data_IF_497646909564
#
_entry.id   IF_497646909564
#
_cell.length_a   1.000
_cell.length_b   1.000
_cell.length_c   1.000
_cell.angle_alpha   90.00
_cell.angle_beta   90.00
_cell.angle_gamma   90.00
#
_symmetry.space_group_name_H-M   'P 1'
#
loop_
_entity.id
_entity.type
_entity.pdbx_description
1 polymer ?
#
# COMPACT_ATOMS: atom_id res chain seq x y z
N UNK A 1 13.17 17.90 30.88
CA UNK A 1 12.18 17.70 29.64
C UNK A 1 12.55 17.98 28.63
N UNK A 2 11.95 16.94 27.92
CA UNK A 2 12.28 17.00 26.19
C UNK A 2 11.88 18.12 25.61
N UNK A 3 13.00 18.33 24.87
CA UNK A 3 12.53 19.13 24.06
C UNK A 3 11.47 18.95 22.61
N UNK A 4 10.30 20.01 22.72
CA UNK A 4 9.67 19.58 21.27
C UNK A 4 9.85 19.66 20.03
N UNK A 5 9.39 18.63 19.03
CA UNK A 5 10.11 18.94 17.77
C UNK A 5 9.10 19.25 17.06
N UNK A 6 8.93 19.78 15.93
CA UNK A 6 8.08 20.35 15.07
C UNK A 6 8.32 20.11 13.86
N UNK A 7 7.74 18.84 12.80
CA UNK A 7 7.84 18.58 11.50
C UNK A 7 6.77 18.82 10.46
N UNK A 8 7.26 18.94 9.50
CA UNK A 8 6.13 19.46 8.37
C UNK A 8 6.05 17.74 7.27
N UNK A 9 6.68 17.04 7.49
CA UNK A 9 6.85 16.21 6.58
C UNK A 9 6.17 14.82 7.50
N UNK A 10 6.26 13.80 6.27
CA UNK A 10 5.11 12.38 6.51
C UNK A 10 5.97 11.41 5.92
N UNK A 11 6.88 10.54 5.96
CA UNK A 11 7.29 9.49 5.54
C UNK A 11 6.46 7.83 5.62
N UNK A 12 6.84 7.47 4.31
CA UNK A 12 6.37 6.23 3.86
C UNK A 12 7.28 4.95 3.28
N UNK A 13 7.51 4.25 4.03
CA UNK A 13 8.66 3.05 3.55
C UNK A 13 8.10 1.69 2.93
N UNK A 14 8.92 1.28 2.08
CA UNK A 14 7.80 -0.27 1.37
C UNK A 14 9.13 -1.14 2.34
N UNK A 15 8.40 -2.01 3.49
CA UNK A 15 9.27 -2.93 4.23
C UNK A 15 9.11 -3.95 3.58
N UNK A 16 8.38 -4.85 3.08
CA UNK A 16 8.18 -5.93 2.39
C UNK A 16 6.95 -5.77 1.18
N UNK A 17 7.38 -6.49 0.31
CA UNK A 17 6.04 -6.76 -0.59
C UNK A 17 6.19 -8.03 -1.58
N UNK A 18 5.17 -8.62 -1.76
CA UNK A 18 4.91 -10.24 -2.39
C UNK A 18 3.87 -9.23 -3.58
N UNK A 19 4.48 -8.49 -4.30
CA UNK A 19 3.41 -8.20 -5.72
C UNK A 19 4.49 -7.95 -6.63
N UNK A 20 3.93 -8.62 -7.68
CA UNK A 20 4.76 -8.60 -9.23
C UNK A 20 3.41 -8.89 -9.91
N UNK A 21 3.63 -8.16 -11.32
CA UNK A 21 2.58 -8.13 -12.53
C UNK A 21 2.43 -9.70 -13.02
N UNK A 22 3.40 -10.66 -12.85
CA UNK A 22 3.47 -12.27 -13.05
C UNK A 22 2.22 -12.65 -11.64
N UNK A 23 2.04 -12.51 -10.57
CA UNK A 23 0.90 -12.75 -9.59
C UNK A 23 -0.43 -12.64 -10.19
N UNK A 24 -0.40 -11.55 -10.62
CA UNK A 24 -1.76 -10.82 -10.89
C UNK A 24 -2.15 -11.43 -12.33
N UNK A 25 -1.26 -12.16 -13.39
CA UNK A 25 -1.28 -12.71 -14.59
C UNK A 25 -1.82 -14.07 -14.41
N UNK A 26 -1.12 -14.70 -13.23
CA UNK A 26 -1.02 -15.86 -13.25
C UNK A 26 -2.79 -16.52 -11.96
N UNK A 27 -3.18 -15.25 -11.76
CA UNK A 27 -4.28 -15.33 -10.62
C UNK A 27 -5.72 -15.57 -11.95
N UNK A 28 -5.11 -14.49 -12.76
CA UNK A 28 -6.24 -14.30 -13.87
C UNK A 28 -6.22 -15.60 -14.81
N UNK A 29 -5.31 -15.84 -15.31
CA UNK A 29 -5.19 -17.07 -15.76
C UNK A 29 -5.77 -18.72 -15.33
N UNK A 30 -5.67 -19.06 -14.30
CA UNK A 30 -6.21 -19.98 -13.14
C UNK A 30 -7.80 -20.09 -13.98
N UNK A 31 -8.61 -19.11 -14.54
CA UNK A 31 -9.43 -19.10 -15.01
C UNK A 31 -10.22 -19.68 -16.25
N UNK A 32 -9.06 -19.50 -16.57
CA UNK A 32 -9.30 -19.81 -18.45
C UNK A 32 -8.43 -21.09 -18.79
N UNK A 33 -7.16 -20.95 -18.44
CA UNK A 33 -6.10 -22.29 -18.65
C UNK A 33 -6.16 -22.97 -17.91
N UNK A 34 -6.55 -23.34 -16.13
CA UNK A 34 -6.72 -24.78 -15.68
C UNK A 34 -5.57 -24.66 -14.82
N UNK A 35 -5.51 -25.74 -14.84
CA UNK A 35 -4.18 -26.46 -14.04
C UNK A 35 -2.95 -26.56 -15.49
N UNK A 36 -3.65 -25.82 -16.66
CA UNK A 36 -2.11 -25.08 -17.80
C UNK A 36 -1.48 -23.93 -17.45
N UNK A 37 -2.14 -23.21 -16.35
CA UNK A 37 -1.62 -22.21 -16.22
C UNK A 37 -0.13 -22.29 -15.44
N UNK A 38 0.38 -23.33 -14.66
CA UNK A 38 1.43 -23.47 -13.90
C UNK A 38 2.63 -24.31 -14.67
N UNK A 39 2.17 -24.39 -16.23
CA UNK A 39 3.46 -24.29 -17.41
C UNK A 39 3.56 -22.22 -17.55
N UNK A 40 3.24 -21.83 -17.44
CA UNK A 40 3.52 -20.53 -17.98
C UNK A 40 4.26 -19.56 -17.22
N UNK A 41 4.20 -20.14 -15.90
CA UNK A 41 4.99 -19.89 -14.34
C UNK A 41 6.69 -19.48 -14.90
N UNK A 42 6.97 -18.17 -15.51
CA UNK A 42 8.28 -18.19 -16.60
C UNK A 42 8.22 -17.30 -17.74
N UNK A 43 7.11 -17.11 -18.35
CA UNK A 43 7.03 -16.71 -19.20
C UNK A 43 7.32 -14.99 -19.04
N UNK A 44 7.53 -14.24 -20.13
CA UNK A 44 7.99 -13.14 -19.92
C UNK A 44 6.72 -12.21 -19.69
N UNK A 45 6.79 -11.82 -18.77
CA UNK A 45 5.07 -11.14 -18.23
C UNK A 45 4.85 -9.28 -19.36
N UNK A 46 6.01 -8.82 -19.54
CA UNK A 46 5.86 -7.97 -20.71
C UNK A 46 4.90 -8.13 -21.68
N UNK A 47 4.89 -9.58 -22.27
CA UNK A 47 4.00 -10.16 -23.09
C UNK A 47 2.32 -9.69 -22.58
N UNK A 48 2.18 -9.24 -21.75
CA UNK A 48 1.12 -9.88 -20.91
C UNK A 48 0.49 -8.43 -20.75
N UNK A 49 0.92 -7.43 -20.34
CA UNK A 49 0.69 -6.47 -19.96
C UNK A 49 -0.91 -5.73 -21.15
N UNK A 50 -0.61 -6.37 -21.98
CA UNK A 50 -2.41 -5.89 -22.42
C UNK A 50 -3.36 -6.99 -21.82
N UNK A 51 -3.02 -7.62 -21.03
CA UNK A 51 -4.25 -8.67 -19.81
C UNK A 51 -4.37 -7.83 -18.77
N UNK A 52 -3.43 -7.35 -18.20
CA UNK A 52 -3.27 -6.54 -16.95
C UNK A 52 -4.44 -5.01 -17.32
N UNK A 53 -3.95 -4.67 -18.44
CA UNK A 53 -4.94 -3.43 -18.71
C UNK A 53 -6.26 -3.63 -19.39
N UNK A 54 -6.97 -4.88 -19.79
CA UNK A 54 -7.90 -5.36 -19.81
C UNK A 54 -8.67 -5.50 -18.90
N UNK A 55 -7.59 -6.37 -17.60
CA UNK A 55 -8.90 -6.31 -16.19
C UNK A 55 -8.73 -5.85 -15.55
N UNK A 56 -8.14 -4.29 -15.86
CA UNK A 56 -8.26 -3.43 -15.07
C UNK A 56 -9.48 -2.34 -15.52
N UNK A 57 -9.28 -2.26 -16.48
CA UNK A 57 -10.80 -1.71 -17.49
C UNK A 57 -11.58 -2.02 -17.22
N UNK A 58 -11.57 -3.59 -17.57
CA UNK A 58 -13.35 -4.09 -16.88
C UNK A 58 -13.32 -4.49 -15.20
N UNK A 59 -12.50 -3.49 -14.69
CA UNK A 59 -13.08 -3.91 -13.34
C UNK A 59 -12.85 -4.69 -12.72
N UNK A 60 -12.04 -6.09 -13.39
CA UNK A 60 -11.86 -7.47 -12.54
C UNK A 60 -10.71 -7.38 -11.80
N UNK A 61 -11.05 -7.31 -10.45
CA UNK A 61 -10.35 -6.79 -9.35
C UNK A 61 -9.36 -8.05 -8.69
N UNK A 62 -10.68 -8.99 -8.34
CA UNK A 62 -9.64 -9.97 -7.93
C UNK A 62 -8.31 -10.70 -8.19
N UNK A 63 -8.07 -10.73 -9.43
CA UNK A 63 -6.51 -11.17 -9.48
C UNK A 63 -5.57 -9.96 -8.74
N UNK A 64 -5.96 -8.77 -8.78
CA UNK A 64 -4.78 -8.22 -8.39
C UNK A 64 -4.90 -8.29 -6.45
N UNK A 65 -6.10 -8.85 -5.81
CA UNK A 65 -5.97 -8.89 -4.55
C UNK A 65 -5.02 -10.20 -4.12
N UNK A 66 -4.76 -11.15 -4.81
CA UNK A 66 -3.53 -11.85 -5.10
C UNK A 66 -2.10 -11.18 -4.70
N UNK A 67 -1.82 -9.75 -4.10
CA UNK A 67 -1.05 -9.00 -4.14
C UNK A 67 -0.66 -8.40 -2.72
N UNK A 68 0.18 -8.73 -1.97
CA UNK A 68 0.63 -7.59 -0.82
C UNK A 68 1.97 -6.89 -0.54
N UNK A 69 1.40 -5.70 0.14
CA UNK A 69 2.65 -4.57 0.34
C UNK A 69 2.65 -4.42 1.87
N UNK A 70 3.28 -4.07 2.36
CA UNK A 70 3.52 -3.35 4.09
C UNK A 70 4.45 -2.16 4.17
N UNK A 71 3.82 -1.44 4.67
CA UNK A 71 4.52 -0.26 4.78
C UNK A 71 4.94 0.43 6.31
N UNK A 72 6.02 1.09 6.41
CA UNK A 72 6.14 2.07 7.62
C UNK A 72 5.74 3.27 6.94
N UNK A 73 4.91 3.73 8.14
CA UNK A 73 4.17 5.28 8.18
C UNK A 73 4.47 5.83 9.42
N UNK A 74 5.04 7.11 9.13
CA UNK A 74 5.04 8.49 10.21
C UNK A 74 4.37 9.00 9.49
N UNK A 75 3.14 9.55 10.45
CA UNK A 75 2.69 10.35 10.27
C UNK A 75 1.53 10.86 11.36
N UNK A 76 1.04 12.35 11.11
CA UNK A 76 0.14 13.05 12.35
C UNK A 76 -0.92 12.01 12.68
N UNK A 77 -1.38 12.09 13.87
CA UNK A 77 -2.76 11.07 14.48
C UNK A 77 -3.79 11.57 13.49
N UNK A 78 -4.20 12.57 13.26
CA UNK A 78 -5.37 13.17 12.23
C UNK A 78 -5.12 12.79 10.69
N UNK A 79 -4.22 12.37 10.36
CA UNK A 79 -4.10 11.52 9.41
C UNK A 79 -4.67 10.01 9.31
N UNK A 80 -3.91 9.57 10.45
CA UNK A 80 -4.19 7.99 10.71
C UNK A 80 -5.34 8.01 11.19
N UNK A 81 -6.34 8.64 11.58
CA UNK A 81 -7.85 8.59 11.47
C UNK A 81 -8.05 8.78 10.23
N UNK A 82 -7.93 9.05 9.01
CA UNK A 82 -8.42 9.22 8.03
C UNK A 82 -7.89 7.69 7.05
N UNK A 83 -6.48 7.23 7.51
CA UNK A 83 -6.16 6.82 6.49
C UNK A 83 -6.48 4.92 7.63
N UNK A 84 -7.04 4.71 8.52
CA UNK A 84 -7.44 3.63 9.14
C UNK A 84 -8.90 3.47 8.77
N UNK A 85 -9.40 4.54 8.16
CA UNK A 85 -11.29 4.13 7.39
C UNK A 85 -10.75 2.59 6.47
N UNK A 86 -9.86 2.91 5.95
CA UNK A 86 -9.24 1.70 4.86
C UNK A 86 -9.80 0.24 5.75
N UNK A 87 -10.77 -0.42 5.81
CA UNK A 87 -11.11 -1.40 6.42
C UNK A 87 -10.48 -3.10 5.83
N UNK A 88 -10.13 -2.42 4.59
CA UNK A 88 -9.47 -3.67 3.73
C UNK A 88 -8.21 -3.58 3.50
N UNK A 89 -7.28 -3.69 5.00
CA UNK A 89 -6.36 -3.55 5.73
C UNK A 89 -5.62 -4.11 6.79
N UNK A 90 -4.33 -4.35 7.12
CA UNK A 90 -4.34 -4.68 8.09
C UNK A 90 -3.22 -3.44 9.04
N UNK A 91 -3.22 -2.98 10.33
CA UNK A 91 -2.69 -2.14 10.72
C UNK A 91 -1.78 -2.54 12.31
N UNK A 92 -0.94 -1.82 12.46
CA UNK A 92 -0.15 -1.91 13.77
C UNK A 92 0.35 -0.45 13.71
N UNK A 93 -0.05 -0.52 15.47
CA UNK A 93 0.61 1.19 15.33
C UNK A 93 1.20 1.08 16.94
N UNK A 94 1.91 2.32 17.01
CA UNK A 94 2.83 2.62 17.94
C UNK A 94 1.35 3.03 19.55
N UNK A 95 1.73 2.46 20.60
CA UNK A 95 0.60 2.57 21.37
C UNK A 95 1.31 3.59 22.61
N UNK A 96 0.11 4.87 22.74
CA UNK A 96 0.58 5.59 23.86
C UNK A 96 0.02 5.39 25.30
N UNK A 97 -0.36 3.94 25.35
CA UNK A 97 -0.85 2.99 26.50
C UNK A 97 0.41 2.49 27.09
N UNK A 98 1.57 2.22 26.19
CA UNK A 98 2.41 1.13 26.76
C UNK A 98 3.93 1.76 26.70
N UNK A 99 4.15 2.90 26.16
CA UNK A 99 5.50 3.79 25.57
C UNK A 99 4.69 5.43 25.90
N UNK A 100 5.94 6.50 26.16
CA UNK A 100 5.75 7.51 26.41
C UNK A 100 6.09 8.03 24.85
N UNK A 101 5.38 8.68 24.42
CA UNK A 101 5.65 9.58 22.91
C UNK A 101 6.41 10.38 22.98
N UNK A 102 6.78 10.41 21.87
CA UNK A 102 7.97 11.35 21.43
C UNK A 102 7.14 13.12 21.09
N UNK A 103 7.82 14.34 21.82
CA UNK A 103 6.84 15.30 21.53
C UNK A 103 6.88 15.98 19.98
N UNK A 104 6.93 15.09 19.15
CA UNK A 104 6.71 15.08 17.78
C UNK A 104 5.56 16.05 17.26
N UNK A 105 5.72 16.83 17.13
CA UNK A 105 4.34 17.40 16.42
C UNK A 105 4.47 18.28 14.30
N UNK A 106 3.17 18.25 14.03
CA UNK A 106 3.04 18.13 12.68
C UNK A 106 2.74 20.08 12.77
N UNK A 107 3.19 20.26 11.94
CA UNK A 107 2.88 22.22 11.51
C UNK A 107 3.06 21.93 9.82
N UNK A 108 2.44 22.41 9.15
CA UNK A 108 2.10 22.46 7.65
C UNK A 108 3.13 23.58 6.94
N UNK A 109 3.70 22.89 5.88
CA UNK A 109 5.19 23.81 5.47
C UNK A 109 4.38 24.97 4.92
N UNK A 110 4.78 26.10 4.87
CA UNK A 110 4.36 27.24 3.65
C UNK A 110 4.07 27.38 2.82
N UNK A 111 4.39 26.25 2.29
CA UNK A 111 3.99 25.92 0.55
C UNK A 111 2.89 24.80 0.88
N UNK A 112 2.74 24.39 1.67
CA UNK A 112 1.17 23.69 1.48
C UNK A 112 -0.26 24.66 1.01
N UNK A 113 -0.51 24.57 0.21
CA UNK A 113 -1.53 25.48 0.04
C UNK A 113 -2.84 24.53 0.81
N UNK A 114 -3.31 25.32 2.18
CA UNK A 114 -4.19 24.91 2.99
C UNK A 114 -5.59 25.73 2.01
N UNK A 115 -6.42 24.81 1.59
CA UNK A 115 -7.81 25.35 0.64
C UNK A 115 -8.80 25.04 2.15
N UNK A 116 -9.53 25.96 2.94
CA UNK A 116 -10.42 26.35 3.74
C UNK A 116 -11.51 25.76 3.28
#
# INVERSE_FOLDING_TARGET
MHEMIYRSDMTVELVKSSASDADVIWAARVSTAGEQSLEEVGEDPARSAGLINYLARERHGSPFEHTSMTFFVSAPIFVFREFMRHRIASYNEESGRYRELKPVFYVPDRNRKLIQ
#
